data_IF_678077770159
#
_entry.id   IF_678077770159
#
_cell.length_a   1.000
_cell.length_b   1.000
_cell.length_c   1.000
_cell.angle_alpha   90.00
_cell.angle_beta   90.00
_cell.angle_gamma   90.00
#
_symmetry.space_group_name_H-M   'P 1'
#
loop_
_entity.id
_entity.type
_entity.pdbx_description
1 polymer ?
#
# COMPACT_ATOMS: atom_id res chain seq x y z
N UNK A 1 -6.64 -31.19 25.47
CA UNK A 1 -6.46 -29.23 25.76
C UNK A 1 -7.45 -28.28 25.95
N UNK A 2 -7.80 -27.85 26.21
CA UNK A 2 -8.80 -26.63 26.73
C UNK A 2 -8.57 -25.90 25.10
N UNK A 3 -9.49 -25.38 24.55
CA UNK A 3 -9.09 -24.28 23.51
C UNK A 3 -9.05 -22.90 23.91
N UNK A 4 -9.78 -22.68 25.19
CA UNK A 4 -9.03 -21.49 26.54
C UNK A 4 -7.54 -21.71 26.33
N UNK A 5 -7.25 -22.34 27.00
CA UNK A 5 -6.08 -22.74 27.22
C UNK A 5 -4.94 -22.15 26.14
N UNK A 6 -5.37 -22.86 25.21
CA UNK A 6 -4.95 -22.32 23.69
C UNK A 6 -4.68 -21.01 23.39
N UNK A 7 -5.98 -20.32 23.62
CA UNK A 7 -6.15 -18.94 23.25
C UNK A 7 -5.12 -17.90 24.09
N UNK A 8 -5.32 -18.24 25.28
CA UNK A 8 -4.76 -17.42 26.30
C UNK A 8 -3.32 -17.31 26.25
N UNK A 9 -2.82 -18.29 25.73
CA UNK A 9 -0.91 -19.00 25.63
C UNK A 9 -0.26 -17.81 23.94
N UNK A 10 -1.45 -17.97 22.91
CA UNK A 10 -1.69 -17.46 22.02
C UNK A 10 -1.82 -16.00 22.07
N UNK A 11 -2.33 -15.31 22.73
CA UNK A 11 -2.51 -14.14 23.27
C UNK A 11 -1.27 -13.61 24.10
N UNK A 12 -0.76 -13.96 25.25
CA UNK A 12 0.18 -14.09 25.45
C UNK A 12 1.81 -13.69 24.79
N UNK A 13 2.07 -14.67 23.86
CA UNK A 13 3.04 -14.65 22.76
C UNK A 13 2.95 -13.53 21.92
N UNK A 14 1.44 -13.42 21.16
CA UNK A 14 1.59 -12.20 20.21
C UNK A 14 1.74 -10.98 20.64
N UNK A 15 1.34 -10.50 22.23
CA UNK A 15 1.45 -9.32 22.82
C UNK A 15 3.02 -9.22 23.40
N UNK A 16 3.51 -10.45 23.54
CA UNK A 16 5.02 -10.39 24.31
C UNK A 16 6.00 -9.93 22.61
N UNK A 17 5.94 -11.03 22.06
CA UNK A 17 6.68 -10.13 20.35
C UNK A 17 5.81 -9.13 19.95
N UNK A 18 5.04 -8.62 20.14
CA UNK A 18 4.85 -6.92 19.54
C UNK A 18 5.38 -6.17 20.36
N UNK A 19 5.38 -6.17 21.43
CA UNK A 19 5.91 -5.26 22.43
C UNK A 19 7.68 -5.72 22.44
N UNK A 20 8.10 -6.73 22.20
CA UNK A 20 9.91 -6.81 22.02
C UNK A 20 9.85 -6.26 20.55
N UNK A 21 8.90 -6.66 19.79
CA UNK A 21 8.98 -5.87 18.30
C UNK A 21 8.86 -4.26 18.42
N UNK A 22 8.50 -3.60 19.28
CA UNK A 22 7.82 -2.34 19.02
C UNK A 22 9.09 -1.35 19.97
N UNK A 23 10.02 -2.44 20.41
CA UNK A 23 10.69 -1.69 21.48
C UNK A 23 12.17 -1.60 20.34
N UNK A 24 12.41 -2.44 20.10
CA UNK A 24 13.60 -3.19 19.03
C UNK A 24 13.57 -2.17 17.59
N UNK A 25 12.15 -1.87 17.13
CA UNK A 25 12.31 -0.48 16.15
C UNK A 25 11.98 0.70 16.79
N UNK A 26 12.41 0.78 17.61
CA UNK A 26 12.18 2.27 18.32
C UNK A 26 13.61 2.82 18.24
N UNK A 27 14.72 2.45 17.90
CA UNK A 27 15.78 2.33 17.51
C UNK A 27 16.29 1.89 15.86
N UNK A 28 15.66 1.51 15.37
CA UNK A 28 16.03 0.57 14.69
C UNK A 28 15.70 1.95 12.90
N UNK A 29 16.45 2.20 12.08
CA UNK A 29 16.11 3.09 11.18
C UNK A 29 15.58 1.98 9.64
N UNK A 30 16.01 1.00 9.62
CA UNK A 30 15.09 0.39 8.65
C UNK A 30 13.65 0.31 8.60
N UNK A 31 12.91 0.14 10.04
CA UNK A 31 11.44 0.72 10.00
C UNK A 31 11.17 2.13 10.19
N UNK A 32 10.46 2.46 9.51
CA UNK A 32 10.11 4.07 9.48
C UNK A 32 8.63 4.23 10.01
N UNK A 33 8.38 4.84 11.12
CA UNK A 33 7.57 5.10 11.39
C UNK A 33 6.29 5.84 10.75
N UNK A 34 5.71 5.96 9.89
CA UNK A 34 4.97 7.19 9.30
C UNK A 34 3.75 7.56 10.14
N UNK A 35 3.80 8.78 10.43
CA UNK A 35 2.61 9.02 11.45
C UNK A 35 1.57 10.18 10.85
N UNK A 36 0.41 10.63 10.86
CA UNK A 36 -0.22 11.31 10.24
C UNK A 36 0.03 11.46 8.64
N UNK A 37 -0.29 10.60 8.45
CA UNK A 37 -0.11 10.12 6.93
C UNK A 37 -2.25 9.23 6.64
N UNK A 38 -3.00 9.89 5.84
CA UNK A 38 -3.84 9.72 5.38
C UNK A 38 -3.27 8.87 3.54
N UNK A 39 -4.25 7.62 3.81
CA UNK A 39 -4.13 6.72 2.57
C UNK A 39 -5.50 6.27 1.67
N UNK A 40 -4.77 6.84 0.88
CA UNK A 40 -6.35 6.59 -0.65
C UNK A 40 -5.92 5.86 -1.57
N UNK A 41 -6.87 4.65 -1.93
CA UNK A 41 -6.45 3.96 -3.13
C UNK A 41 -6.73 5.10 -4.82
N UNK A 42 -6.06 5.37 -5.51
CA UNK A 42 -6.05 5.78 -6.85
C UNK A 42 -7.40 5.15 -7.69
N UNK A 43 -8.30 6.14 -8.48
CA UNK A 43 -9.80 5.71 -9.14
C UNK A 43 -9.05 4.76 -10.02
N UNK A 44 -8.10 4.70 -10.63
CA UNK A 44 -7.65 4.15 -11.14
C UNK A 44 -6.92 2.72 -11.20
N UNK A 45 -6.47 2.77 -9.99
CA UNK A 45 -5.69 1.39 -9.37
C UNK A 45 -6.68 0.17 -8.91
N UNK A 46 -5.52 -0.85 -8.76
CA UNK A 46 -6.07 -2.28 -8.40
C UNK A 46 -7.14 -2.22 -7.07
N UNK A 47 -6.33 -1.27 -5.83
CA UNK A 47 -6.88 -1.33 -4.91
C UNK A 47 -8.48 -0.61 -4.89
N UNK A 48 -8.40 0.49 -5.86
CA UNK A 48 -9.65 0.94 -5.94
C UNK A 48 -10.83 0.04 -6.22
N UNK A 49 -10.29 -0.63 -7.29
CA UNK A 49 -10.94 -1.88 -8.21
C UNK A 49 -11.97 -2.72 -6.84
N UNK A 50 -10.66 -3.33 -6.12
CA UNK A 50 -11.09 -3.93 -5.40
C UNK A 50 -12.09 -3.54 -4.03
N UNK A 51 -11.92 -2.64 -3.82
CA UNK A 51 -12.65 -1.78 -2.87
C UNK A 51 -14.42 -1.56 -3.06
N UNK A 52 -14.23 -1.46 -4.54
CA UNK A 52 -15.58 -1.24 -4.64
C UNK A 52 -15.96 -2.39 -5.95
N UNK A 53 -15.43 -3.37 -6.07
CA UNK A 53 -16.22 -4.63 -6.75
C UNK A 53 -17.30 -5.33 -6.34
N UNK A 54 -17.64 -5.42 -4.59
CA UNK A 54 -18.59 -6.26 -4.15
C UNK A 54 -19.87 -5.32 -4.25
N UNK A 55 -19.66 -4.31 -4.12
CA UNK A 55 -20.63 -3.39 -4.21
C UNK A 55 -21.23 -3.02 -5.31
N UNK A 56 -20.54 -3.82 -6.80
CA UNK A 56 -21.05 -3.51 -7.73
C UNK A 56 -21.73 -5.11 -8.42
N UNK A 57 -21.21 -6.03 -8.10
CA UNK A 57 -21.47 -7.49 -7.67
C UNK A 57 -23.20 -7.54 -6.89
N UNK A 58 -23.67 -6.28 -6.16
CA UNK A 58 -24.89 -6.29 -5.47
C UNK A 58 -25.90 -6.07 -6.27
N UNK A 59 -25.26 -4.60 -6.92
CA UNK A 59 -26.45 -3.43 -8.08
C UNK A 59 -26.44 -4.44 -9.08
N UNK A 60 -26.25 -5.69 -9.04
CA UNK A 60 -27.08 -6.75 -10.38
C UNK A 60 -26.44 -5.93 -11.36
N UNK A 61 -25.53 -5.64 -12.03
CA UNK A 61 -24.99 -5.43 -13.07
C UNK A 61 -24.55 -7.15 -13.91
N UNK A 62 -26.14 -7.56 -13.93
CA UNK A 62 -25.38 -8.85 -14.92
C UNK A 62 -26.07 -8.68 -16.28
N UNK A 63 -26.03 -7.59 -16.32
CA UNK A 63 -26.35 -6.92 -18.06
C UNK A 63 -25.28 -6.41 -18.69
N UNK A 64 -23.68 -6.61 -18.40
CA UNK A 64 -22.80 -6.39 -18.90
C UNK A 64 -22.11 -7.67 -19.50
N UNK A 65 -22.69 -8.90 -19.17
CA UNK A 65 -21.88 -10.02 -19.32
C UNK A 65 -20.57 -10.31 -18.38
N UNK A 66 -20.30 -9.99 -17.98
CA UNK A 66 -18.76 -9.46 -17.16
C UNK A 66 -19.45 -10.48 -15.86
N UNK A 67 -18.75 -11.59 -15.58
CA UNK A 67 -18.51 -12.17 -14.39
C UNK A 67 -17.69 -11.72 -13.25
N UNK A 68 -18.21 -10.43 -12.43
CA UNK A 68 -17.66 -9.45 -11.63
C UNK A 68 -16.93 -10.32 -10.54
N UNK A 69 -17.67 -11.81 -10.05
CA UNK A 69 -17.11 -12.39 -8.95
C UNK A 69 -16.05 -13.41 -9.85
N UNK A 70 -15.43 -13.61 -10.39
CA UNK A 70 -14.29 -14.08 -10.83
C UNK A 70 -13.17 -13.02 -11.27
N UNK A 71 -13.71 -11.90 -11.75
CA UNK A 71 -12.68 -10.70 -11.90
C UNK A 71 -12.74 -10.41 -10.53
N UNK A 72 -13.11 -10.28 -9.49
CA UNK A 72 -12.90 -10.19 -8.31
C UNK A 72 -11.76 -11.50 -7.23
N UNK A 73 -11.91 -12.58 -7.97
CA UNK A 73 -10.99 -13.92 -7.72
C UNK A 73 -9.52 -13.35 -8.37
N UNK A 74 -10.20 -12.90 -9.69
CA UNK A 74 -8.53 -12.99 -10.61
C UNK A 74 -7.62 -12.35 -9.69
N UNK A 75 -8.27 -10.84 -9.18
CA UNK A 75 -7.54 -9.19 -9.18
C UNK A 75 -7.07 -10.33 -7.14
N UNK A 76 -7.45 -10.66 -6.78
CA UNK A 76 -6.82 -11.00 -5.60
C UNK A 76 -5.82 -12.25 -5.85
N UNK A 77 -5.59 -12.97 -6.97
CA UNK A 77 -4.95 -13.62 -7.53
C UNK A 77 -3.33 -13.12 -7.88
N UNK A 78 -3.42 -12.34 -9.10
CA UNK A 78 -3.12 -11.28 -9.06
C UNK A 78 -1.87 -10.35 -8.97
N UNK A 79 -1.94 -9.81 -7.79
CA UNK A 79 -1.56 -9.14 -6.65
C UNK A 79 -1.28 -9.82 -5.47
N UNK A 80 -0.36 -10.60 -4.63
CA UNK A 80 -0.59 -10.22 -2.87
C UNK A 80 -0.70 -9.27 -2.12
N UNK A 81 -0.44 -7.95 -2.56
CA UNK A 81 -0.59 -7.02 -1.75
C UNK A 81 -1.35 -5.98 -2.67
N UNK A 82 -1.91 -4.86 -1.90
CA UNK A 82 -2.78 -3.67 -2.02
C UNK A 82 -1.71 -2.38 -1.98
N UNK A 83 -1.76 -1.57 -2.84
CA UNK A 83 -0.62 -0.29 -2.97
C UNK A 83 -2.40 0.53 -2.87
N UNK A 84 -1.66 1.55 -1.89
CA UNK A 84 -2.20 2.78 -1.62
C UNK A 84 -1.15 3.55 -1.55
N UNK A 85 -1.65 5.27 -1.67
CA UNK A 85 -0.84 6.46 -1.97
C UNK A 85 -1.54 6.80 -0.12
N UNK A 86 0.02 7.10 0.11
CA UNK A 86 -0.16 7.87 1.60
C UNK A 86 0.36 9.21 1.14
N UNK A 87 -0.52 10.17 1.81
CA UNK A 87 -0.23 11.60 1.90
C UNK A 87 0.17 11.71 3.59
N UNK A 88 1.01 12.66 3.37
CA UNK A 88 1.21 13.66 4.99
C UNK A 88 0.12 14.53 5.24
N UNK A 89 -0.39 14.39 6.29
CA UNK A 89 -1.57 15.23 6.65
C UNK A 89 -0.81 16.36 6.87
N UNK A 90 0.16 16.80 7.22
CA UNK A 90 1.12 18.44 8.05
C UNK A 90 1.63 18.64 6.27
N UNK A 91 2.43 17.72 5.53
CA UNK A 91 2.60 18.31 4.28
C UNK A 91 2.64 17.59 2.84
N UNK A 92 1.25 18.34 2.15
CA UNK A 92 0.83 17.08 1.18
C UNK A 92 1.78 17.05 0.19
N UNK A 93 2.76 17.64 -0.11
CA UNK A 93 4.28 16.95 -1.14
C UNK A 93 4.95 16.14 -0.77
N UNK A 94 4.51 15.85 0.39
CA UNK A 94 5.13 14.80 0.92
C UNK A 94 4.33 13.33 0.89
N UNK A 95 4.24 12.55 -0.27
CA UNK A 95 4.01 11.38 -0.43
C UNK A 95 4.74 10.03 -0.66
N UNK A 96 4.25 9.04 -0.44
CA UNK A 96 4.50 7.76 -0.25
C UNK A 96 3.54 6.30 -0.95
N UNK A 97 3.98 5.29 -1.37
CA UNK A 97 3.31 4.18 -1.77
C UNK A 97 3.54 2.97 -0.79
N UNK A 98 1.82 2.77 0.07
CA UNK A 98 2.32 1.70 1.46
C UNK A 98 1.84 0.73 0.51
N UNK A 99 2.40 -0.80 0.96
CA UNK A 99 1.97 -2.17 0.41
C UNK A 99 1.47 -2.70 1.34
N UNK A 100 0.31 -2.65 1.51
CA UNK A 100 -0.21 -4.27 2.32
C UNK A 100 -0.38 -5.18 1.84
N UNK A 101 -0.37 -6.92 2.62
CA UNK A 101 -0.70 -7.49 2.23
C UNK A 101 -1.95 -7.83 2.57
N UNK A 102 -2.64 -8.73 1.38
CA UNK A 102 -4.12 -8.93 1.36
C UNK A 102 -4.76 -9.93 2.75
N UNK A 103 -3.52 -10.70 3.19
CA UNK A 103 -4.22 -11.07 4.46
C UNK A 103 -3.18 -10.42 5.19
N UNK A 104 -3.04 -9.30 5.42
CA UNK A 104 -2.87 -8.61 6.85
C UNK A 104 -4.11 -7.92 7.62
N UNK A 105 -4.57 -7.95 7.03
CA UNK A 105 -5.99 -6.97 7.91
C UNK A 105 -6.63 -8.27 8.64
N UNK A 106 -7.05 -7.72 10.01
CA UNK A 106 -7.15 -8.60 11.04
C UNK A 106 -8.62 -7.39 11.69
N UNK A 107 -9.30 -8.60 12.99
CA UNK A 107 -10.60 -7.83 13.66
C UNK A 107 -11.76 -7.49 12.55
N UNK A 108 -11.36 -7.72 11.34
CA UNK A 108 -12.49 -7.42 10.09
C UNK A 108 -12.80 -6.10 10.00
N UNK A 109 -11.54 -4.95 9.49
CA UNK A 109 -10.99 -4.39 9.08
C UNK A 109 -10.90 -4.54 7.44
N UNK A 110 -11.42 -3.77 6.85
CA UNK A 110 -11.13 -4.11 5.41
C UNK A 110 -10.02 -2.56 4.56
N UNK A 111 -10.11 -2.52 3.30
CA UNK A 111 -8.97 -1.93 2.83
C UNK A 111 -9.88 -0.35 2.92
N UNK A 112 -11.38 -0.32 2.99
CA UNK A 112 -12.00 0.47 2.73
C UNK A 112 -11.71 1.20 4.18
N UNK A 113 -11.61 0.58 5.07
CA UNK A 113 -11.63 1.30 6.40
C UNK A 113 -10.18 2.18 6.69
N UNK A 114 -8.87 1.27 5.73
CA UNK A 114 -7.94 2.28 6.02
C UNK A 114 -7.88 3.78 6.56
N UNK A 115 -8.02 4.34 5.56
CA UNK A 115 -8.96 5.75 4.72
C UNK A 115 -9.37 6.87 5.89
N UNK A 116 -10.48 5.98 7.13
CA UNK A 116 -11.13 6.52 7.71
C UNK A 116 -10.46 6.48 9.31
N UNK A 117 -8.83 5.55 9.34
CA UNK A 117 -8.32 5.47 10.92
C UNK A 117 -7.29 6.15 10.82
N UNK A 118 -6.88 6.83 11.85
CA UNK A 118 -5.78 7.63 12.43
C UNK A 118 -4.77 6.38 12.99
N UNK A 119 -4.02 5.49 11.53
CA UNK A 119 -3.32 5.39 11.48
C UNK A 119 -1.58 5.38 12.05
N UNK A 120 -1.13 4.69 12.89
CA UNK A 120 0.46 4.82 12.43
C UNK A 120 1.37 3.43 11.88
N UNK A 121 1.75 4.02 10.81
CA UNK A 121 2.22 2.55 9.81
C UNK A 121 3.67 2.49 9.83
N UNK A 122 4.45 1.42 10.69
CA UNK A 122 5.44 1.18 10.71
C UNK A 122 6.06 0.31 9.14
N UNK A 123 6.69 1.09 8.36
CA UNK A 123 7.09 0.14 7.39
C UNK A 123 8.51 0.09 6.92
N UNK A 124 8.32 -0.52 5.67
CA UNK A 124 10.13 -0.57 5.40
C UNK A 124 10.27 -0.11 3.87
N UNK A 125 11.35 0.25 3.62
CA UNK A 125 11.81 0.66 1.94
C UNK A 125 11.73 -0.28 1.42
N UNK A 126 11.46 -0.43 0.47
CA UNK A 126 11.44 -1.89 -0.85
C UNK A 126 11.55 -0.78 -2.29
N UNK A 127 11.29 0.02 -2.68
CA UNK A 127 11.64 0.78 -3.43
C UNK A 127 10.98 1.74 -4.17
N UNK A 128 11.00 1.80 -5.39
CA UNK A 128 10.33 3.77 -5.94
C UNK A 128 9.18 3.31 -6.95
N UNK A 129 8.36 3.86 -7.28
CA UNK A 129 7.63 4.12 -8.25
C UNK A 129 7.01 5.83 -8.25
N UNK A 130 6.13 5.48 -9.60
CA UNK A 130 5.57 7.09 -10.06
C UNK A 130 4.22 6.72 -9.75
N UNK A 131 3.77 7.93 -9.54
CA UNK A 131 2.02 7.97 -8.61
C UNK A 131 1.31 7.30 -10.37
N UNK A 132 1.77 7.48 -11.62
CA UNK A 132 0.78 6.58 -12.63
C UNK A 132 0.99 5.08 -12.58
N UNK A 133 2.20 5.05 -11.98
CA UNK A 133 2.53 3.09 -12.00
C UNK A 133 1.58 2.37 -10.80
N UNK A 134 1.00 3.43 -10.14
CA UNK A 134 0.04 2.60 -9.60
C UNK A 134 -1.43 2.43 -10.33
N UNK A 135 -1.99 3.00 -11.32
CA UNK A 135 -2.90 2.67 -12.06
C UNK A 135 -2.30 1.07 -12.81
N UNK A 136 -3.72 0.47 -13.32
CA UNK A 136 -4.27 -1.05 -13.92
C UNK A 136 -3.49 -1.11 -15.08
N UNK A 137 -3.80 0.42 -15.94
CA UNK A 137 -2.77 0.05 -17.00
C UNK A 137 -1.16 0.02 -17.17
N UNK A 138 -1.00 0.61 -16.53
CA UNK A 138 0.48 0.29 -16.09
C UNK A 138 1.01 -0.93 -15.83
N UNK A 139 0.05 -1.19 -14.88
CA UNK A 139 0.26 -3.00 -14.70
C UNK A 139 0.22 -3.71 -15.84
N UNK A 140 -0.68 -3.52 -16.64
CA UNK A 140 -1.03 -4.16 -17.88
C UNK A 140 -0.23 -4.15 -19.23
N UNK A 141 -0.12 -2.87 -19.47
CA UNK A 141 0.79 -2.52 -20.09
C UNK A 141 2.70 -3.04 -19.73
N UNK A 142 3.13 -3.36 -20.63
CA UNK A 142 4.46 -4.27 -20.07
C UNK A 142 5.40 -3.80 -18.87
N UNK A 143 5.42 -4.24 -18.05
CA UNK A 143 6.41 -3.90 -17.34
C UNK A 143 7.78 -4.32 -16.76
N UNK A 144 8.68 -3.88 -16.83
CA UNK A 144 8.47 -2.26 -16.24
C UNK A 144 9.92 -1.21 -16.74
N UNK A 145 9.82 0.01 -17.15
CA UNK A 145 10.53 0.57 -17.08
C UNK A 145 11.29 1.64 -16.13
N UNK A 146 12.01 0.38 -15.59
CA UNK A 146 13.12 0.32 -15.21
C UNK A 146 14.06 1.83 -15.52
N UNK A 147 13.54 2.98 -15.91
CA UNK A 147 14.60 3.75 -16.58
C UNK A 147 15.75 4.13 -15.64
N UNK A 148 16.77 3.41 -15.29
CA UNK A 148 17.65 3.98 -15.13
C UNK A 148 18.10 4.70 -16.86
N UNK A 149 17.54 5.55 -17.51
CA UNK A 149 18.44 6.20 -18.05
C UNK A 149 19.85 6.40 -17.60
N UNK A 150 20.39 5.29 -18.34
CA UNK A 150 21.98 5.33 -18.91
C UNK A 150 22.05 6.64 -19.67
N UNK A 151 22.59 7.76 -19.37
CA UNK A 151 22.79 8.94 -19.87
C UNK A 151 23.40 8.73 -20.99
N UNK A 152 22.73 8.91 -22.65
CA UNK A 152 22.88 8.64 -23.72
C UNK A 152 23.64 9.98 -23.56
N UNK A 153 24.74 9.70 -25.29
CA UNK A 153 25.74 10.61 -24.99
C UNK A 153 25.20 11.68 -25.70
N UNK A 154 23.86 12.29 -26.06
CA UNK A 154 23.70 13.06 -26.57
C UNK A 154 23.05 14.76 -25.50
N UNK A 155 22.99 13.54 -24.22
CA UNK A 155 22.29 14.72 -23.38
C UNK A 155 23.67 15.55 -22.62
N UNK A 156 24.91 15.58 -22.80
CA UNK A 156 26.19 16.43 -22.84
C UNK A 156 25.94 17.47 -23.71
N UNK A 157 25.23 17.83 -24.82
CA UNK A 157 25.68 18.64 -26.04
C UNK A 157 24.61 19.90 -25.63
N UNK A 158 23.41 20.32 -25.38
CA UNK A 158 23.13 21.09 -25.18
C UNK A 158 22.10 21.77 -23.36
N UNK A 159 22.32 22.69 -23.39
CA UNK A 159 22.70 23.37 -21.76
C UNK A 159 20.81 23.27 -21.44
N UNK A 160 20.81 23.32 -20.25
CA UNK A 160 19.31 22.95 -19.71
C UNK A 160 18.47 23.73 -20.10
N UNK A 161 17.18 23.43 -21.24
CA UNK A 161 16.22 23.52 -21.88
C UNK A 161 15.52 22.88 -20.35
N UNK A 162 15.18 23.82 -19.45
CA UNK A 162 13.64 23.58 -18.34
C UNK A 162 12.52 23.02 -19.15
N UNK A 163 12.50 21.95 -19.44
CA UNK A 163 11.08 21.57 -19.58
C UNK A 163 11.48 19.61 -19.42
N UNK A 164 11.26 19.31 -18.54
CA UNK A 164 10.76 17.58 -18.77
C UNK A 164 10.12 17.48 -17.53
N UNK A 165 8.63 17.13 -17.46
CA UNK A 165 7.98 16.48 -16.61
C UNK A 165 8.57 14.93 -16.20
N UNK A 166 9.47 15.71 -15.16
CA UNK A 166 10.42 14.42 -14.51
C UNK A 166 9.32 13.84 -13.89
N UNK A 167 8.63 12.69 -13.41
CA UNK A 167 7.58 12.05 -13.07
C UNK A 167 8.22 11.72 -11.54
N UNK A 168 7.71 12.64 -10.48
CA UNK A 168 7.94 12.45 -9.19
C UNK A 168 8.59 10.77 -8.60
N UNK A 169 8.90 10.61 -8.28
CA UNK A 169 9.20 9.29 -7.50
C UNK A 169 8.85 9.42 -6.29
N UNK A 170 8.34 7.94 -5.73
CA UNK A 170 7.65 7.80 -4.87
C UNK A 170 8.46 6.89 -4.08
N UNK A 171 8.51 6.69 -2.59
CA UNK A 171 8.82 5.58 -2.02
C UNK A 171 8.00 4.65 -2.20
N UNK A 172 8.52 3.32 -1.94
CA UNK A 172 7.31 2.58 -1.85
C UNK A 172 7.82 1.57 -0.56
N UNK A 173 7.19 1.58 0.56
CA UNK A 173 7.16 1.03 1.77
C UNK A 173 6.48 -0.27 1.86
N UNK A 174 6.87 -1.66 2.37
CA UNK A 174 5.97 -2.36 2.67
C UNK A 174 5.45 -2.34 4.41
N UNK A 175 4.14 -2.03 4.46
CA UNK A 175 3.73 -2.00 5.55
C UNK A 175 3.92 -3.24 6.48
N UNK A 176 4.60 -3.67 7.89
CA UNK A 176 4.64 -4.62 8.61
C UNK A 176 3.44 -4.57 9.84
N UNK A 177 3.40 -3.21 10.29
CA UNK A 177 2.56 -3.31 11.15
C UNK A 177 1.46 -1.78 11.26
N UNK A 178 0.57 -2.02 10.84
CA UNK A 178 -0.28 -0.53 11.39
C UNK A 178 -1.63 -0.56 12.31
N UNK A 179 -1.50 0.19 13.18
CA UNK A 179 -2.31 0.31 14.34
C UNK A 179 -2.38 2.12 15.01
N UNK A 180 -3.46 1.91 16.08
CA UNK A 180 -3.75 3.32 16.19
C UNK A 180 -2.58 3.41 17.93
N UNK A 181 -1.72 4.42 17.35
CA UNK A 181 -1.08 4.64 18.69
C UNK A 181 -1.85 5.10 19.55
N UNK A 182 -2.59 5.20 20.83
CA UNK A 182 -2.92 5.99 21.63
C UNK A 182 -1.47 6.33 22.63
N UNK A 183 -1.24 7.37 22.15
CA UNK A 183 -0.09 8.60 23.01
C UNK A 183 -1.20 8.94 24.17
N UNK A 184 -0.68 9.14 25.02
CA UNK A 184 -1.11 9.85 26.47
C UNK A 184 -1.56 11.56 26.18
#
# INVERSE_FOLDING_TARGET
MSRVGQSILSKTLSNTILTDYLEEVAGDECVRPLRDYKVTAPADSMAFMKMYTPYMVIARTEDTGFDLARMDEALERAKGYYELLAESSVDPSEKCVLRFNIGAFRNNYGLTDLGRMRLVYHAILVGSSTEAGLSVDAEMGDAPQHTSKSPTALDVVDGPVAGSDSEVLLDVYDVVLAGVEHGV
#
